data_IF_163386881361
#
_entry.id   IF_163386881361
#
_cell.length_a   1.000
_cell.length_b   1.000
_cell.length_c   1.000
_cell.angle_alpha   90.00
_cell.angle_beta   90.00
_cell.angle_gamma   90.00
#
_symmetry.space_group_name_H-M   'P 1'
#
loop_
_entity.id
_entity.type
_entity.pdbx_description
1 polymer ?
#
# COMPACT_ATOMS: atom_id res chain seq x y z
N UNK A 1 -11.87 -0.13 20.21
CA UNK A 1 -12.00 -0.53 18.03
C UNK A 1 -13.09 -0.15 17.41
N UNK A 2 -13.13 0.78 16.92
CA UNK A 2 -14.08 1.36 15.80
C UNK A 2 -13.84 0.36 14.37
N UNK A 3 -15.13 0.26 14.28
CA UNK A 3 -15.10 -0.20 12.84
C UNK A 3 -16.38 0.25 11.57
N UNK A 4 -16.16 0.90 10.68
CA UNK A 4 -16.61 1.56 9.91
C UNK A 4 -16.77 1.03 7.87
N UNK A 5 -17.92 1.40 7.62
CA UNK A 5 -17.56 1.03 6.08
C UNK A 5 -17.74 2.32 5.67
N UNK A 6 -16.50 2.13 4.84
CA UNK A 6 -16.05 3.56 3.79
C UNK A 6 -16.02 3.26 2.20
N UNK A 7 -16.01 4.16 1.19
CA UNK A 7 -15.74 4.74 0.46
C UNK A 7 -14.15 4.52 0.02
N UNK A 8 -13.16 4.05 -0.72
CA UNK A 8 -11.72 3.62 -0.41
C UNK A 8 -10.86 5.35 -0.80
N UNK A 9 -11.61 5.57 -1.78
CA UNK A 9 -10.85 6.59 -2.32
C UNK A 9 -11.51 8.09 -2.09
N UNK A 10 -13.11 7.97 -2.17
CA UNK A 10 -13.66 9.27 -1.44
C UNK A 10 -13.49 9.62 -0.22
N UNK A 11 -13.28 8.76 1.24
CA UNK A 11 -13.61 8.77 2.47
C UNK A 11 -12.59 8.15 3.10
N UNK A 12 -11.44 7.21 2.36
CA UNK A 12 -10.32 7.28 3.38
C UNK A 12 -8.84 7.70 2.54
N UNK A 13 -8.71 7.47 0.92
CA UNK A 13 -7.43 8.12 0.16
C UNK A 13 -7.74 9.37 0.43
N UNK A 14 -8.98 10.11 -0.24
CA UNK A 14 -9.25 11.60 -0.57
C UNK A 14 -9.45 12.20 0.68
N UNK A 15 -9.30 11.87 1.52
CA UNK A 15 -8.87 12.64 2.75
C UNK A 15 -8.07 13.17 2.96
N UNK A 16 -8.14 14.75 2.82
CA UNK A 16 -7.29 16.11 2.88
C UNK A 16 -6.19 15.77 3.97
N UNK A 17 -4.81 16.11 4.05
CA UNK A 17 -4.06 16.06 4.94
C UNK A 17 -4.01 14.89 5.77
N UNK A 18 -3.51 13.92 4.48
CA UNK A 18 -3.28 12.68 5.08
C UNK A 18 -2.34 12.05 5.01
N UNK A 19 -1.38 11.18 5.89
CA UNK A 19 -0.43 10.42 5.46
C UNK A 19 -0.49 8.90 6.21
N UNK A 20 -0.49 7.89 4.94
CA UNK A 20 -0.66 6.78 5.06
C UNK A 20 1.24 6.10 5.53
N UNK A 21 1.57 5.56 6.84
CA UNK A 21 2.41 5.29 6.70
C UNK A 21 2.69 3.50 6.86
N UNK A 22 3.57 3.03 6.30
CA UNK A 22 3.45 1.70 6.53
C UNK A 22 4.85 1.11 7.31
N UNK A 23 4.82 0.77 8.32
CA UNK A 23 5.65 0.15 9.46
C UNK A 23 6.97 -0.84 8.64
N UNK A 24 8.03 -0.33 9.67
CA UNK A 24 9.07 -1.60 9.07
C UNK A 24 9.04 -2.48 9.39
N UNK A 25 8.23 -3.08 10.51
CA UNK A 25 7.63 -4.47 10.64
C UNK A 25 7.49 -5.16 9.67
N UNK A 26 6.74 -4.31 8.81
CA UNK A 26 5.70 -4.84 8.02
C UNK A 26 6.32 -5.41 6.36
N UNK A 27 5.96 -6.17 6.10
CA UNK A 27 6.70 -6.86 4.82
C UNK A 27 6.71 -5.80 3.61
N UNK A 28 7.66 -5.94 2.32
CA UNK A 28 7.96 -5.24 1.29
C UNK A 28 6.22 -5.66 0.57
N UNK A 29 6.20 -4.71 0.03
CA UNK A 29 5.23 -5.00 -1.35
C UNK A 29 5.05 -6.38 -2.04
N UNK A 30 4.40 -6.98 -2.27
CA UNK A 30 4.72 -8.74 -2.45
C UNK A 30 3.58 -9.19 -3.41
N UNK A 31 2.06 -8.49 -3.60
CA UNK A 31 1.26 -8.83 -4.85
C UNK A 31 2.27 -9.08 -5.94
N UNK A 32 1.61 -10.21 -6.23
CA UNK A 32 2.16 -10.49 -7.81
C UNK A 32 0.79 -10.47 -8.59
N UNK A 33 1.54 -10.26 -9.71
CA UNK A 33 0.70 -9.76 -10.95
C UNK A 33 -0.72 -10.40 -11.13
N UNK A 34 -0.64 -11.59 -10.94
CA UNK A 34 -2.01 -12.27 -10.30
C UNK A 34 -3.16 -11.50 -9.64
N UNK A 35 -2.19 -11.13 -8.78
CA UNK A 35 -3.30 -10.66 -7.62
C UNK A 35 -3.70 -9.44 -7.97
N UNK A 36 -2.42 -8.54 -8.64
CA UNK A 36 -2.98 -7.42 -8.92
C UNK A 36 -4.09 -7.13 -10.24
N UNK A 37 -3.85 -8.15 -10.97
CA UNK A 37 -4.74 -8.30 -12.14
C UNK A 37 -6.24 -8.92 -12.14
N UNK A 38 -6.41 -9.36 -11.17
CA UNK A 38 -7.70 -9.64 -10.43
C UNK A 38 -8.27 -8.59 -9.75
N UNK A 39 -7.52 -7.81 -9.63
CA UNK A 39 -8.56 -6.45 -8.86
C UNK A 39 -8.61 -5.61 -10.52
N UNK A 40 -8.19 -5.91 -10.97
CA UNK A 40 -8.53 -4.68 -12.30
C UNK A 40 -9.46 -5.94 -13.20
N UNK A 41 -9.59 -7.01 -13.00
CA UNK A 41 -10.58 -7.70 -13.47
C UNK A 41 -12.25 -7.39 -12.71
N UNK A 42 -11.87 -7.00 -11.41
CA UNK A 42 -13.03 -6.66 -10.59
C UNK A 42 -13.36 -5.19 -11.16
N UNK A 43 -12.39 -4.51 -11.38
CA UNK A 43 -12.24 -2.98 -11.96
C UNK A 43 -13.52 -3.10 -12.93
N UNK A 44 -12.87 -3.82 -13.49
CA UNK A 44 -13.65 -4.04 -14.71
C UNK A 44 -15.19 -4.38 -15.28
N UNK A 45 -15.42 -5.21 -14.26
CA UNK A 45 -17.07 -5.65 -14.00
C UNK A 45 -17.37 -4.22 -13.33
N UNK A 46 -16.75 -3.45 -12.69
CA UNK A 46 -17.84 -2.46 -12.10
C UNK A 46 -17.90 -1.88 -13.08
N UNK A 47 -16.96 -1.12 -13.91
CA UNK A 47 -17.39 -0.36 -15.28
C UNK A 47 -18.35 -0.61 -15.66
N UNK A 48 -18.75 -2.17 -16.42
CA UNK A 48 -19.58 -2.92 -16.98
C UNK A 48 -21.38 -2.93 -15.96
N UNK A 49 -20.74 -3.19 -14.58
CA UNK A 49 -22.38 -3.31 -14.28
C UNK A 49 -22.47 -1.75 -13.43
N UNK A 50 -21.78 -1.64 -12.97
CA UNK A 50 -22.07 -0.10 -12.20
C UNK A 50 -22.19 -0.47 -11.02
N UNK A 51 -21.98 -1.99 -10.06
CA UNK A 51 -22.33 -2.47 -9.00
C UNK A 51 -20.99 -1.50 -8.13
N UNK A 52 -21.06 -2.05 -6.57
CA UNK A 52 -20.09 -1.56 -6.06
C UNK A 52 -19.08 -3.08 -5.96
N UNK A 53 -18.05 -3.02 -5.18
CA UNK A 53 -17.39 -3.99 -5.19
C UNK A 53 -16.68 -3.93 -3.33
N UNK A 54 -16.46 -4.76 -2.47
CA UNK A 54 -15.69 -4.85 -1.61
C UNK A 54 -14.24 -5.27 -1.65
N UNK A 55 -13.46 -4.31 -1.02
CA UNK A 55 -11.98 -4.38 -1.41
C UNK A 55 -11.25 -5.04 -0.46
N UNK A 56 -11.73 -5.28 0.92
CA UNK A 56 -11.54 -5.81 2.01
C UNK A 56 -11.40 -4.93 3.35
N UNK A 57 -10.81 -5.36 4.19
CA UNK A 57 -10.45 -4.45 5.57
C UNK A 57 -9.18 -3.34 5.24
N UNK A 58 -8.71 -2.36 5.78
CA UNK A 58 -7.87 -1.83 6.56
C UNK A 58 -7.70 -1.19 7.64
N UNK A 59 -6.78 -2.05 8.50
CA UNK A 59 -6.55 -1.17 9.86
C UNK A 59 -5.75 -0.44 10.55
N UNK A 60 -5.68 0.33 10.99
CA UNK A 60 -4.73 1.17 11.32
C UNK A 60 -4.89 1.57 12.76
N UNK A 61 -3.67 2.50 12.81
CA UNK A 61 -3.36 3.45 14.12
C UNK A 61 -3.84 4.95 13.85
N UNK A 62 -4.27 5.62 14.44
CA UNK A 62 -4.55 7.31 13.85
C UNK A 62 -3.12 7.64 15.36
N UNK A 63 -2.15 8.26 14.96
CA UNK A 63 -1.26 9.20 15.27
C UNK A 63 -1.94 10.23 15.66
N UNK A 64 -1.80 10.68 17.43
CA UNK A 64 -2.29 12.21 17.81
C UNK A 64 -1.48 12.85 17.23
N UNK A 65 -2.10 13.77 16.41
CA UNK A 65 -0.64 14.80 15.69
C UNK A 65 -1.32 15.97 16.87
N UNK A 66 -0.13 16.41 17.46
CA UNK A 66 0.11 17.53 18.32
C UNK A 66 -0.12 18.82 17.46
N UNK A 67 -1.07 19.19 16.69
CA UNK A 67 -0.97 20.47 15.54
C UNK A 67 -2.45 20.60 14.73
N UNK A 68 -2.73 20.91 13.89
CA UNK A 68 -3.81 20.93 13.69
C UNK A 68 -3.84 21.19 11.45
N UNK A 69 -2.61 20.19 10.98
CA UNK A 69 -2.19 20.09 10.05
C UNK A 69 -2.47 18.99 9.21
N UNK A 70 -1.99 17.97 9.80
CA UNK A 70 -1.96 16.57 9.11
C UNK A 70 -1.89 15.21 10.17
N UNK A 71 -3.20 14.23 9.22
CA UNK A 71 -3.46 13.14 10.18
C UNK A 71 -2.60 11.77 9.85
N UNK A 72 -1.64 11.19 10.49
CA UNK A 72 -0.56 10.06 9.99
C UNK A 72 -1.44 9.02 10.69
N UNK A 73 -1.88 8.12 9.28
CA UNK A 73 -2.16 6.76 9.99
C UNK A 73 -1.06 5.25 9.93
N UNK A 74 -0.48 5.07 10.94
CA UNK A 74 0.17 3.62 10.91
C UNK A 74 -1.08 2.32 10.32
N UNK A 75 -0.36 1.85 9.15
CA UNK A 75 -0.91 0.87 8.55
C UNK A 75 -0.95 -0.57 9.44
N UNK A 76 -1.53 -1.21 10.00
CA UNK A 76 -1.68 -2.60 10.63
C UNK A 76 -1.76 -3.65 9.75
N UNK A 77 -2.76 -3.67 8.78
CA UNK A 77 -3.22 -4.50 8.11
C UNK A 77 -3.78 -3.81 6.85
N UNK A 78 -3.87 -4.45 5.63
CA UNK A 78 -4.04 -3.73 4.44
C UNK A 78 -3.04 -2.94 3.26
N UNK A 79 -2.18 -3.24 4.01
CA UNK A 79 -0.95 -2.34 3.41
C UNK A 79 -0.93 -3.02 1.98
N UNK A 80 -0.78 -3.74 1.61
CA UNK A 80 -1.15 -4.21 -0.20
C UNK A 80 -2.02 -3.79 -0.74
N UNK A 81 -3.11 -3.63 -0.34
CA UNK A 81 -4.27 -3.44 -1.14
C UNK A 81 -4.16 -1.50 -1.65
N UNK A 82 -3.70 -1.22 -0.31
CA UNK A 82 -3.61 0.48 -0.11
C UNK A 82 -1.94 0.82 -1.60
N UNK A 83 -1.02 0.38 -1.35
CA UNK A 83 0.34 0.43 -2.29
C UNK A 83 -0.06 0.15 -3.30
N UNK A 84 -0.97 -1.12 -3.77
CA UNK A 84 -1.39 -1.55 -5.36
C UNK A 84 -2.51 -0.34 -5.69
N UNK A 85 -3.21 0.39 -4.88
CA UNK A 85 -4.69 1.37 -5.19
C UNK A 85 -3.48 2.60 -5.63
N UNK A 86 -2.71 2.73 -4.82
CA UNK A 86 -1.41 4.04 -5.06
C UNK A 86 -1.03 3.63 -6.62
N UNK A 87 -0.52 2.62 -6.80
CA UNK A 87 -0.01 1.94 -8.37
C UNK A 87 -0.98 2.06 -8.82
N UNK A 88 -2.26 1.16 -9.01
CA UNK A 88 -3.57 2.11 -10.01
C UNK A 88 -3.78 3.35 -10.30
N UNK A 89 -3.88 4.18 -8.80
CA UNK A 89 -4.03 5.90 -9.79
C UNK A 89 -3.03 6.43 -10.09
N UNK A 90 -1.63 5.62 -10.17
CA UNK A 90 -0.55 6.24 -10.82
C UNK A 90 -0.46 5.76 -11.93
N UNK A 91 -0.78 4.77 -12.38
CA UNK A 91 -0.69 4.08 -13.68
C UNK A 91 -2.17 4.84 -14.69
N UNK A 92 -2.96 5.18 -14.19
CA UNK A 92 -4.30 5.70 -14.49
C UNK A 92 -4.34 7.38 -15.00
N UNK A 93 -3.45 8.65 -14.03
CA UNK A 93 -3.02 9.26 -14.11
C UNK A 93 -2.58 9.69 -15.52
N UNK A 94 -1.07 8.90 -15.77
CA UNK A 94 -0.04 8.89 -16.37
C UNK A 94 -1.26 8.67 -18.11
N UNK A 95 -1.84 7.70 -18.06
CA UNK A 95 -3.09 7.13 -19.02
C UNK A 95 -3.58 8.05 -19.55
N UNK A 96 -4.19 8.82 -18.58
CA UNK A 96 -5.17 9.49 -18.75
C UNK A 96 -4.29 11.08 -19.03
N UNK A 97 -3.12 11.60 -18.60
CA UNK A 97 -2.72 12.72 -19.15
C UNK A 97 -1.87 12.91 -20.57
N UNK A 98 -1.79 11.54 -20.84
CA UNK A 98 -1.35 11.24 -22.36
C UNK A 98 -2.50 11.05 -23.28
N UNK A 99 -3.29 10.55 -22.78
CA UNK A 99 -4.79 10.70 -23.15
C UNK A 99 -5.79 11.69 -23.65
N UNK A 100 -5.21 12.92 -22.92
CA UNK A 100 -5.51 14.82 -22.58
C UNK A 100 -7.26 14.55 -21.70
N UNK A 101 -6.89 13.12 -21.34
CA UNK A 101 -8.71 13.20 -20.00
C UNK A 101 -7.77 14.35 -18.92
N UNK A 102 -8.98 14.99 -18.32
CA UNK A 102 -8.54 16.02 -17.38
C UNK A 102 -8.43 15.30 -15.50
N UNK A 103 -8.92 14.00 -15.42
CA UNK A 103 -9.10 13.64 -14.50
C UNK A 103 -7.71 12.88 -13.78
N UNK A 104 -6.84 12.64 -14.69
CA UNK A 104 -4.97 13.43 -14.06
C UNK A 104 -5.32 14.24 -13.10
N UNK A 105 -5.58 15.31 -13.16
CA UNK A 105 -5.25 16.53 -12.28
C UNK A 105 -6.04 16.06 -11.13
N UNK A 106 -7.12 15.40 -10.54
CA UNK A 106 -7.83 15.07 -9.26
C UNK A 106 -7.11 13.96 -8.83
N UNK A 107 -6.76 13.14 -9.48
CA UNK A 107 -6.04 12.12 -9.46
C UNK A 107 -4.82 12.49 -8.37
N UNK A 108 -4.18 13.11 -9.26
CA UNK A 108 -2.52 13.58 -8.83
C UNK A 108 -2.98 14.72 -6.98
N UNK A 109 -3.51 15.46 -7.55
CA UNK A 109 -3.90 16.54 -6.48
C UNK A 109 -4.48 15.68 -5.28
N UNK A 110 -5.79 14.90 -5.57
CA UNK A 110 -6.41 14.65 -4.50
C UNK A 110 -6.28 13.25 -3.87
N UNK A 111 -5.61 12.13 -4.49
CA UNK A 111 -5.08 10.65 -4.30
C UNK A 111 -4.02 10.64 -3.64
N UNK A 112 -2.74 11.16 -4.88
CA UNK A 112 -1.29 11.20 -4.73
C UNK A 112 -0.82 11.74 -3.91
N UNK A 113 -1.30 13.29 -3.92
CA UNK A 113 -0.42 14.07 -2.66
C UNK A 113 -1.33 14.85 -2.66
N UNK A 114 -0.38 15.39 -0.86
CA UNK A 114 -1.40 16.41 -0.08
C UNK A 114 -1.10 17.78 -0.51
N UNK A 115 -1.94 18.51 -1.29
CA UNK A 115 -1.19 20.09 -2.65
C UNK A 115 -1.10 20.96 -1.14
N UNK A 116 -1.35 21.19 0.14
CA UNK A 116 -1.13 22.16 0.82
C UNK A 116 -0.19 21.88 1.94
N UNK A 117 0.53 20.71 1.90
CA UNK A 117 1.71 19.93 3.10
C UNK A 117 2.81 20.44 2.67
N UNK A 118 4.06 20.73 3.40
CA UNK A 118 5.45 20.30 3.52
C UNK A 118 5.54 19.15 2.53
N UNK A 119 7.00 19.19 1.96
CA UNK A 119 7.19 18.69 0.77
C UNK A 119 7.60 17.18 1.85
N UNK A 120 7.96 16.71 2.88
CA UNK A 120 7.95 15.86 3.57
C UNK A 120 6.59 15.03 3.70
N UNK A 121 5.58 15.69 3.64
CA UNK A 121 4.06 15.18 3.81
C UNK A 121 2.96 15.73 2.72
N UNK A 122 4.05 15.81 1.33
CA UNK A 122 3.17 15.81 0.05
C UNK A 122 2.33 14.53 -0.45
N UNK A 123 3.63 13.42 -0.19
CA UNK A 123 3.08 11.89 -0.81
C UNK A 123 2.32 11.94 0.39
N UNK A 124 0.91 11.17 -0.07
CA UNK A 124 -0.21 10.50 1.25
C UNK A 124 0.28 9.39 1.27
N UNK A 125 0.93 8.21 0.80
CA UNK A 125 1.46 6.87 1.02
C UNK A 125 2.99 6.70 1.38
N UNK A 126 3.70 6.63 2.80
CA UNK A 126 5.19 6.06 2.51
C UNK A 126 5.18 4.67 2.95
N UNK A 127 5.25 3.64 1.74
CA UNK A 127 5.76 2.36 2.29
C UNK A 127 7.24 2.73 2.98
N UNK A 128 7.46 0.58 2.86
CA UNK A 128 8.82 0.53 3.94
C UNK A 128 10.15 1.33 2.85
N UNK A 129 11.03 1.25 3.66
CA UNK A 129 12.20 1.73 3.03
C UNK A 129 12.46 1.71 1.75
N UNK A 130 12.60 0.14 1.31
CA UNK A 130 13.12 -0.63 0.23
C UNK A 130 12.10 -0.07 -0.80
N UNK A 131 10.35 -0.53 -0.81
CA UNK A 131 9.86 0.21 -1.74
C UNK A 131 9.38 1.64 -1.90
N UNK A 132 9.78 2.71 -0.81
CA UNK A 132 9.62 4.13 -0.90
C UNK A 132 10.52 5.00 -1.52
N UNK A 133 11.95 4.25 -2.12
CA UNK A 133 12.57 4.67 -3.24
C UNK A 133 11.81 4.38 -4.98
N UNK A 134 11.44 3.11 -4.93
CA UNK A 134 10.56 2.85 -5.86
C UNK A 134 9.83 3.62 -6.35
N UNK A 135 8.73 3.84 -5.37
CA UNK A 135 7.45 4.64 -5.07
C UNK A 135 7.78 5.98 -5.49
N UNK A 136 8.91 6.72 -4.93
CA UNK A 136 8.71 8.01 -4.88
C UNK A 136 9.28 8.09 -6.40
N UNK A 137 10.46 7.33 -7.10
CA UNK A 137 10.72 7.46 -8.36
C UNK A 137 9.35 7.54 -9.25
N UNK A 138 8.58 6.20 -9.41
CA UNK A 138 7.07 6.21 -9.90
C UNK A 138 6.99 7.60 -9.78
N UNK A 139 6.25 8.53 -8.70
CA UNK A 139 5.51 9.38 -8.45
C UNK A 139 5.89 10.59 -8.98
N UNK A 140 7.81 10.52 -9.50
CA UNK A 140 8.87 11.58 -10.16
C UNK A 140 8.39 11.12 -11.36
N UNK A 141 7.71 10.12 -12.08
CA UNK A 141 7.86 9.62 -13.61
C UNK A 141 9.16 9.52 -13.70
N UNK A 142 10.21 9.26 -13.09
CA UNK A 142 11.22 8.59 -13.31
C UNK A 142 11.48 6.87 -13.63
N UNK A 143 10.54 6.61 -14.40
CA UNK A 143 10.48 5.00 -14.07
C UNK A 143 11.80 4.26 -14.87
N UNK A 144 12.02 5.09 -15.79
CA UNK A 144 13.72 4.49 -16.34
C UNK A 144 14.80 3.88 -15.19
N UNK A 145 14.69 4.86 -13.76
CA UNK A 145 15.62 5.10 -12.95
C UNK A 145 15.11 3.68 -11.83
N UNK A 146 14.26 3.42 -12.37
CA UNK A 146 13.41 2.39 -11.08
C UNK A 146 13.95 0.73 -11.55
N UNK A 147 14.20 -0.58 -10.86
CA UNK A 147 14.62 -1.64 -10.89
C UNK A 147 13.23 -2.27 -10.79
N UNK A 148 13.46 -2.71 -12.00
CA UNK A 148 12.09 -3.63 -13.52
C UNK A 148 11.52 -5.14 -12.24
N UNK A 149 12.54 -5.09 -11.54
CA UNK A 149 12.34 -6.47 -10.44
C UNK A 149 11.72 -6.06 -9.60
N UNK A 150 11.21 -4.82 -8.79
CA UNK A 150 9.97 -5.09 -8.28
C UNK A 150 8.82 -5.33 -8.42
N UNK A 151 8.36 -5.44 -7.84
CA UNK A 151 6.68 -6.02 -7.63
C UNK A 151 5.83 -4.54 -7.95
N UNK A 152 6.44 -3.04 -7.25
CA UNK A 152 5.98 -1.83 -7.82
C UNK A 152 6.09 -1.52 -8.88
N UNK A 153 7.45 -1.95 -9.89
CA UNK A 153 7.19 -1.44 -11.36
C UNK A 153 6.26 -2.72 -11.93
N UNK A 154 6.85 -4.01 -11.35
CA UNK A 154 5.94 -4.60 -12.48
C UNK A 154 4.25 -4.98 -12.34
N UNK A 155 3.94 -4.11 -11.24
CA UNK A 155 2.34 -4.50 -10.97
C UNK A 155 2.00 -2.71 -11.28
N UNK A 156 2.95 -1.45 -11.30
CA UNK A 156 2.78 -0.05 -12.08
C UNK A 156 2.29 -0.52 -13.72
N UNK A 157 3.00 -1.37 -14.35
CA UNK A 157 3.58 -1.53 -15.81
C UNK A 157 2.07 -1.87 -16.26
N UNK A 158 2.02 -3.55 -15.45
CA UNK A 158 0.83 -4.17 -15.85
C UNK A 158 -0.69 -3.59 -15.81
N UNK A 159 -0.82 -2.49 -14.48
CA UNK A 159 -1.80 -1.29 -14.80
C UNK A 159 -1.93 -0.42 -15.72
N UNK A 160 -1.50 0.08 -16.32
CA UNK A 160 -0.83 0.92 -16.98
C UNK A 160 -0.80 0.39 -18.59
N UNK A 161 -0.57 -0.80 -18.91
CA UNK A 161 -0.71 -1.37 -20.17
C UNK A 161 -2.29 -2.24 -19.89
N UNK A 162 -2.94 -2.24 -19.28
CA UNK A 162 -3.69 -2.61 -19.17
C UNK A 162 -5.01 -1.63 -19.23
N UNK A 163 -4.60 -0.41 -19.03
CA UNK A 163 -5.56 0.81 -18.89
C UNK A 163 -5.46 1.94 -20.77
N UNK A 164 -4.43 1.44 -20.91
CA UNK A 164 -3.84 1.92 -22.50
C UNK A 164 -4.90 0.59 -23.41
N UNK A 165 -4.86 -0.83 -22.91
CA UNK A 165 -5.94 -1.61 -23.39
C UNK A 165 -6.85 -1.16 -23.94
N UNK A 166 -7.81 -0.96 -22.76
CA UNK A 166 -9.31 -0.45 -22.39
C UNK A 166 -9.37 1.23 -23.06
N UNK A 167 -8.49 2.17 -22.93
CA UNK A 167 -8.76 3.30 -24.09
C UNK A 167 -8.77 3.46 -25.33
N UNK A 168 -8.11 1.96 -25.90
CA UNK A 168 -8.48 1.59 -26.89
C UNK A 168 -9.61 0.65 -27.42
N UNK A 169 -9.98 0.50 -26.30
CA UNK A 169 -11.67 -0.30 -26.68
C UNK A 169 -12.47 0.44 -26.22
N UNK A 170 -12.22 2.09 -25.69
CA UNK A 170 -13.20 2.77 -25.78
C UNK A 170 -13.61 3.55 -24.25
N UNK A 171 -12.89 2.88 -23.53
CA UNK A 171 -12.92 3.38 -22.15
C UNK A 171 -12.17 4.03 -21.61
N UNK A 172 -12.86 5.18 -21.15
CA UNK A 172 -12.17 6.50 -20.91
C UNK A 172 -11.39 6.32 -19.33
N UNK A 173 -10.74 7.02 -19.21
CA UNK A 173 -9.81 6.91 -17.88
C UNK A 173 -10.62 7.71 -16.74
N UNK A 174 -11.65 8.44 -16.94
CA UNK A 174 -12.49 9.02 -16.23
C UNK A 174 -13.87 7.89 -15.48
N UNK A 175 -14.18 7.14 -16.93
CA UNK A 175 -14.66 5.56 -16.51
C UNK A 175 -14.17 4.67 -15.61
N UNK A 176 -12.91 4.65 -15.89
CA UNK A 176 -12.20 3.94 -14.83
C UNK A 176 -12.21 4.42 -13.02
N UNK A 177 -11.41 6.08 -13.25
CA UNK A 177 -12.00 6.66 -11.64
C UNK A 177 -13.49 6.40 -11.53
N UNK A 178 -14.45 6.67 -11.69
CA UNK A 178 -15.41 6.73 -11.67
C UNK A 178 -16.01 4.86 -11.42
N UNK A 179 -15.37 4.01 -11.70
CA UNK A 179 -15.74 2.56 -10.73
C UNK A 179 -14.31 2.32 -9.48
N UNK A 180 -13.32 2.99 -9.88
CA UNK A 180 -12.64 3.50 -8.70
C UNK A 180 -13.35 3.77 -7.35
N UNK A 181 -14.22 4.89 -7.41
CA UNK A 181 -14.96 5.60 -6.36
C UNK A 181 -16.00 4.68 -5.79
N UNK A 182 -16.39 3.41 -6.73
CA UNK A 182 -17.23 2.19 -5.88
C UNK A 182 -16.64 0.82 -5.04
N UNK A 183 -15.45 1.38 -4.56
CA UNK A 183 -14.91 0.61 -4.29
C UNK A 183 -14.69 0.90 -2.71
N UNK A 184 -15.57 -0.25 -1.87
CA UNK A 184 -15.91 -0.19 -0.43
C UNK A 184 -14.66 -0.54 0.51
N UNK A 185 -14.46 -0.23 1.80
CA UNK A 185 -14.06 -1.09 2.70
C UNK A 185 -14.13 -0.57 4.03
N UNK A 186 -13.55 -1.91 4.81
CA UNK A 186 -14.20 -1.58 6.31
C UNK A 186 -12.52 -1.09 7.31
N UNK A 187 -13.23 0.17 7.22
CA UNK A 187 -11.50 0.78 8.64
C UNK A 187 -11.69 0.17 9.64
N UNK A 188 -10.36 -0.02 10.40
CA UNK A 188 -10.42 -0.56 11.63
C UNK A 188 -9.49 0.60 12.45
N UNK A 189 -10.07 1.21 13.15
CA UNK A 189 -9.40 2.33 13.81
C UNK A 189 -8.91 1.82 15.38
N UNK A 190 -7.89 1.32 15.62
CA UNK A 190 -7.02 1.01 16.77
C UNK A 190 -6.68 2.58 17.88
N UNK A 191 -7.13 1.88 19.48
CA UNK A 191 -6.63 3.23 20.04
C UNK A 191 -5.05 2.83 20.70
N UNK A 192 -4.20 4.15 20.08
CA UNK A 192 -2.92 3.78 21.52
C UNK A 192 -3.23 3.63 22.91
N UNK A 193 -2.84 2.23 23.62
CA UNK A 193 -3.30 1.93 24.79
C UNK A 193 -4.26 1.44 25.23
N UNK A 194 -5.15 0.94 24.83
CA UNK A 194 -6.00 0.43 24.96
C UNK A 194 -6.34 -0.90 23.81
N UNK A 195 -5.99 -0.95 22.82
CA UNK A 195 -5.90 -2.09 21.73
C UNK A 195 -4.52 -2.31 21.59
N UNK A 196 -4.24 -3.51 21.42
CA UNK A 196 -2.98 -4.53 21.28
C UNK A 196 -2.97 -4.41 19.19
N UNK A 197 -2.16 -3.60 19.07
CA UNK A 197 -2.07 -3.77 17.09
C UNK A 197 -1.49 -5.32 17.42
N UNK A 198 -0.96 -6.36 17.99
CA UNK A 198 -0.32 -7.38 17.57
C UNK A 198 -0.93 -8.49 17.60
N UNK A 199 -1.14 -8.59 18.63
CA UNK A 199 -3.02 -9.11 18.82
C UNK A 199 -3.57 -9.57 17.89
N UNK A 200 -4.72 -7.81 17.39
CA UNK A 200 -5.13 -7.98 16.60
C UNK A 200 -4.64 -7.91 14.92
N UNK A 201 -3.76 -7.87 14.87
CA UNK A 201 -2.65 -8.37 13.73
C UNK A 201 -2.64 -9.92 13.19
N UNK A 202 -2.35 -10.64 14.47
CA UNK A 202 -2.22 -12.14 14.30
C UNK A 202 -3.57 -12.47 13.84
N UNK A 203 -4.97 -12.06 14.46
CA UNK A 203 -6.22 -12.19 14.64
C UNK A 203 -6.28 -12.43 13.36
N UNK A 204 -6.15 -11.35 12.55
CA UNK A 204 -6.63 -10.99 11.31
C UNK A 204 -5.66 -11.44 10.11
N UNK A 205 -4.81 -11.41 10.21
CA UNK A 205 -3.71 -12.50 9.19
C UNK A 205 -4.15 -13.81 9.44
N UNK A 206 -4.58 -14.64 10.76
CA UNK A 206 -4.97 -16.16 10.90
C UNK A 206 -6.08 -16.68 9.37
N UNK A 207 -6.52 -15.37 8.66
CA UNK A 207 -7.73 -15.57 7.91
C UNK A 207 -7.32 -15.03 6.59
N UNK A 208 -5.64 -14.44 6.17
CA UNK A 208 -5.40 -14.25 5.10
C UNK A 208 -4.05 -14.74 4.36
N UNK A 209 -3.43 -14.27 3.52
CA UNK A 209 -2.71 -14.88 3.30
C UNK A 209 -0.93 -15.02 4.27
N UNK A 210 -1.07 -16.22 4.51
CA UNK A 210 -0.37 -16.68 5.62
C UNK A 210 1.02 -16.21 5.73
N UNK A 211 1.45 -15.40 6.86
CA UNK A 211 2.54 -14.60 6.95
C UNK A 211 3.70 -15.82 7.48
N UNK A 212 4.79 -15.73 6.75
CA UNK A 212 5.91 -16.31 7.40
C UNK A 212 6.80 -16.81 8.73
N UNK A 213 7.07 -17.36 9.16
CA UNK A 213 7.28 -17.29 10.48
C UNK A 213 8.43 -15.92 10.77
N UNK A 214 9.65 -15.79 9.88
CA UNK A 214 10.40 -14.64 9.69
C UNK A 214 9.44 -13.20 10.14
N UNK A 215 8.28 -13.42 9.46
CA UNK A 215 7.58 -11.76 9.45
C UNK A 215 6.49 -11.85 11.09
N UNK A 216 6.22 -12.61 11.92
CA UNK A 216 5.87 -13.09 12.55
C UNK A 216 6.64 -12.59 13.49
N UNK A 217 8.20 -13.25 14.08
CA UNK A 217 9.17 -12.89 14.81
C UNK A 217 9.32 -11.35 14.48
N UNK A 218 9.46 -10.85 13.19
CA UNK A 218 9.82 -9.22 12.91
C UNK A 218 9.22 -8.54 13.39
N UNK A 219 7.53 -8.46 13.30
CA UNK A 219 6.80 -8.15 13.99
C UNK A 219 6.81 -8.50 15.37
N UNK A 220 6.63 -9.33 15.93
CA UNK A 220 6.75 -9.58 17.37
C UNK A 220 7.91 -8.81 18.10
N UNK A 221 9.26 -8.13 17.57
CA UNK A 221 10.25 -8.23 18.22
C UNK A 221 9.93 -6.37 17.29
N UNK A 222 9.77 -5.79 16.55
CA UNK A 222 9.78 -4.54 16.19
C UNK A 222 8.43 -3.96 17.01
N UNK A 223 6.92 -4.32 16.64
CA UNK A 223 6.14 -3.76 16.41
C UNK A 223 5.92 -2.47 18.21
N UNK A 224 6.77 -3.89 19.24
CA UNK A 224 6.62 -3.03 20.23
C UNK A 224 8.05 -1.99 21.20
N UNK A 225 8.89 -2.19 20.01
CA UNK A 225 10.11 -1.48 20.15
C UNK A 225 9.70 0.44 20.32
N UNK A 226 10.35 1.03 20.96
CA UNK A 226 10.51 2.33 20.54
C UNK A 226 11.05 3.00 20.05
N UNK A 227 12.08 2.15 19.13
CA UNK A 227 12.81 2.74 18.08
C UNK A 227 12.96 2.44 17.07
N UNK A 228 11.88 1.63 16.64
CA UNK A 228 11.80 0.71 15.34
C UNK A 228 12.44 0.78 14.22
N UNK A 229 12.79 2.37 13.76
CA UNK A 229 13.61 2.24 12.50
C UNK A 229 15.26 1.82 13.09
N UNK A 230 15.45 2.27 14.13
CA UNK A 230 16.87 1.62 14.02
C UNK A 230 16.84 0.53 14.56
N UNK A 231 16.01 0.18 15.37
CA UNK A 231 16.59 -2.02 15.69
C UNK A 231 16.01 -2.68 13.86
N UNK A 232 15.34 -1.69 13.27
CA UNK A 232 15.39 -2.43 11.80
C UNK A 232 16.65 -2.69 11.26
N UNK A 233 17.48 -1.24 11.07
CA UNK A 233 18.25 -0.98 10.53
C UNK A 233 19.51 -1.69 10.62
N UNK A 234 20.00 -1.85 12.48
CA UNK A 234 21.31 -1.99 12.87
C UNK A 234 20.93 -3.60 13.26
N UNK A 235 19.78 -4.33 12.61
CA UNK A 235 19.92 -5.53 13.41
C UNK A 235 19.27 -6.68 11.98
N UNK A 236 17.85 -6.35 11.98
CA UNK A 236 17.02 -7.00 11.33
C UNK A 236 17.11 -7.36 9.52
N UNK A 237 17.74 -5.76 9.59
CA UNK A 237 18.27 -5.76 7.81
C UNK A 237 19.43 -6.15 7.53
N UNK A 238 20.26 -6.38 8.48
CA UNK A 238 21.66 -7.04 8.52
C UNK A 238 21.34 -8.54 8.44
N UNK A 239 20.24 -9.33 8.97
CA UNK A 239 20.28 -10.38 8.75
C UNK A 239 19.33 -10.76 7.51
N UNK A 240 18.63 -10.07 7.74
CA UNK A 240 17.96 -10.59 5.68
C UNK A 240 18.77 -10.09 4.31
N UNK A 241 19.97 -9.11 4.70
CA UNK A 241 20.75 -8.81 3.76
C UNK A 241 21.67 -10.22 3.63
N UNK A 242 21.96 -10.30 4.79
CA UNK A 242 23.37 -11.67 4.85
C UNK A 242 22.55 -12.89 4.66
N UNK A 243 21.39 -13.41 4.77
CA UNK A 243 20.91 -14.56 4.50
C UNK A 243 20.16 -14.14 2.70
N UNK A 244 20.44 -13.19 2.24
CA UNK A 244 19.87 -13.03 0.84
C UNK A 244 21.59 -13.16 -0.07
N UNK A 245 22.36 -12.89 0.13
CA UNK A 245 23.53 -12.90 -0.11
C UNK A 245 24.54 -14.53 -0.19
N UNK A 246 23.64 -15.50 1.25
CA UNK A 246 24.55 -16.40 1.24
C UNK A 246 23.54 -17.93 1.28
N UNK A 247 22.37 -17.22 1.23
CA UNK A 247 21.46 -18.71 0.88
C UNK A 247 20.32 -18.09 0.36
N UNK A 248 19.37 -18.95 -0.62
CA UNK A 248 17.88 -18.76 -0.86
C UNK A 248 17.07 -18.55 0.07
N UNK A 249 16.07 -17.17 0.18
CA UNK A 249 15.20 -16.73 0.82
C UNK A 249 13.89 -17.36 1.56
N UNK A 250 14.18 -18.68 1.19
CA UNK A 250 13.25 -19.28 2.00
C UNK A 250 13.63 -20.24 3.10
N UNK A 251 14.73 -19.82 2.88
CA UNK A 251 15.48 -20.26 4.30
C UNK A 251 15.86 -19.08 5.78
N UNK A 252 14.95 -17.56 5.68
CA UNK A 252 15.00 -17.12 6.43
C UNK A 252 13.86 -17.97 7.77
N UNK A 253 12.78 -18.23 6.99
CA UNK A 253 12.15 -19.19 8.25
C UNK A 253 13.33 -20.25 9.18
N UNK A 254 13.28 -21.33 7.73
CA UNK A 254 14.33 -22.29 8.47
C UNK A 254 15.83 -21.87 9.39
N UNK A 255 16.45 -20.55 9.10
CA UNK A 255 17.03 -20.35 10.10
C UNK A 255 16.51 -20.10 11.50
N UNK A 256 15.70 -19.35 11.60
CA UNK A 256 15.04 -18.91 12.58
C UNK A 256 14.28 -20.32 13.67
N UNK A 257 13.64 -21.42 12.54
CA UNK A 257 12.93 -22.61 13.27
C UNK A 257 14.50 -23.07 13.95
N UNK A 258 15.89 -22.99 13.40
CA UNK A 258 16.61 -23.82 14.38
C UNK A 258 17.64 -23.20 15.23
N UNK A 259 17.37 -21.96 15.54
CA UNK A 259 17.73 -21.14 16.38
C UNK A 259 16.85 -20.62 18.09
N UNK A 260 15.85 -21.12 17.33
CA UNK A 260 15.04 -20.39 18.28
C UNK A 260 14.32 -21.98 19.28
N UNK A 261 14.40 -23.34 18.20
CA UNK A 261 13.56 -24.04 19.19
C UNK A 261 15.24 -25.18 19.57
#
# INVERSE_FOLDING_TARGET
MDAHKLWMLRDFIGTNKVLFRIPVYQRNYDWSEANCDRLLDDIYEIINSGDKHFLGTIVFMAAKSGGFTLQEYTIIDGQQRLTTMMLILKALAVVAETGGDTCFQEIDEQYLHNKYCDEKYKVKLKPIKSDNNQFLLLLANKTDEMDEDTHIFQNYRLCKERFERWAEKGICPSQVLDALTKLEIVEIVLTKGEDDPQVIFESINSTGLDLSNADLIRNFLLMNADDQERLYEEYWLIIEKTLRNKMDYSNLDDFFMQYIV
#
